data_IF_424988628086
#
_entry.id   IF_424988628086
#
_cell.length_a   1.000
_cell.length_b   1.000
_cell.length_c   1.000
_cell.angle_alpha   90.00
_cell.angle_beta   90.00
_cell.angle_gamma   90.00
#
_symmetry.space_group_name_H-M   'P 1'
#
loop_
_entity.id
_entity.type
_entity.pdbx_description
1 polymer ?
#
# COMPACT_ATOMS: atom_id res chain seq x y z
N UNK A 1 -4.91 31.01 -75.48
CA UNK A 1 -4.03 30.00 -74.37
C UNK A 1 -4.27 31.24 -73.23
N UNK A 2 -5.17 31.26 -71.95
CA UNK A 2 -4.64 31.67 -71.03
C UNK A 2 -6.02 31.19 -69.77
N UNK A 3 -5.49 29.94 -69.25
CA UNK A 3 -6.26 29.27 -68.43
C UNK A 3 -6.17 29.87 -66.62
N UNK A 4 -7.37 30.78 -66.47
CA UNK A 4 -7.13 31.13 -65.27
C UNK A 4 -8.16 29.66 -64.16
N UNK A 5 -6.95 29.52 -63.31
CA UNK A 5 -7.64 28.13 -62.65
C UNK A 5 -7.64 29.08 -61.51
N UNK A 6 -8.78 29.20 -60.79
CA UNK A 6 -9.31 29.65 -59.50
C UNK A 6 -9.70 28.38 -58.65
N UNK A 7 -8.37 28.38 -57.50
CA UNK A 7 -8.42 27.84 -56.54
C UNK A 7 -9.78 28.14 -55.51
N UNK A 8 -10.40 26.99 -55.10
CA UNK A 8 -11.62 27.43 -53.97
C UNK A 8 -11.06 26.66 -53.11
N UNK A 9 -10.58 27.61 -51.89
CA UNK A 9 -10.05 26.95 -50.62
C UNK A 9 -11.34 26.76 -49.79
N UNK A 10 -11.40 25.73 -49.60
CA UNK A 10 -12.67 25.53 -48.91
C UNK A 10 -12.02 25.28 -47.60
N UNK A 11 -12.59 26.15 -46.19
CA UNK A 11 -12.11 25.64 -44.93
C UNK A 11 -13.00 25.15 -44.46
N UNK A 12 -12.45 23.69 -43.91
CA UNK A 12 -13.26 22.58 -42.99
C UNK A 12 -13.13 23.34 -41.90
N UNK A 13 -13.65 24.23 -41.04
CA UNK A 13 -13.87 24.43 -39.35
C UNK A 13 -14.41 22.64 -38.82
N UNK A 14 -13.38 22.33 -38.51
CA UNK A 14 -13.93 21.39 -37.22
C UNK A 14 -14.10 21.97 -36.23
N UNK A 15 -15.48 22.07 -35.89
CA UNK A 15 -15.80 22.07 -34.19
C UNK A 15 -15.30 21.01 -33.38
N UNK A 16 -14.10 21.17 -32.91
CA UNK A 16 -13.73 20.45 -31.68
C UNK A 16 -14.74 21.04 -30.27
N UNK A 17 -15.92 20.13 -30.44
CA UNK A 17 -16.69 19.84 -29.18
C UNK A 17 -15.51 19.29 -28.02
N UNK A 18 -14.86 19.69 -27.46
CA UNK A 18 -14.53 19.48 -26.44
C UNK A 18 -15.64 19.00 -25.15
N UNK A 19 -15.84 17.83 -25.77
CA UNK A 19 -16.77 17.10 -24.48
C UNK A 19 -15.69 17.37 -23.40
N UNK A 20 -16.27 18.30 -22.81
CA UNK A 20 -15.98 18.33 -20.58
C UNK A 20 -16.33 17.13 -20.13
N UNK A 21 -15.33 15.98 -20.47
CA UNK A 21 -15.49 14.98 -19.37
C UNK A 21 -15.32 15.17 -17.59
N UNK A 22 -16.71 16.21 -17.36
CA UNK A 22 -17.00 16.31 -15.81
C UNK A 22 -16.28 15.33 -14.95
N UNK A 23 -14.84 15.68 -14.74
CA UNK A 23 -14.24 14.79 -13.60
C UNK A 23 -14.78 14.53 -12.64
N UNK A 24 -15.52 12.67 -12.65
CA UNK A 24 -16.23 12.56 -11.28
C UNK A 24 -15.04 12.88 -9.86
N UNK A 25 -15.34 14.16 -8.95
CA UNK A 25 -14.64 13.59 -8.31
C UNK A 25 -14.20 12.71 -7.25
N UNK A 26 -12.87 12.22 -7.08
CA UNK A 26 -12.63 11.12 -6.75
C UNK A 26 -13.33 10.65 -5.28
N UNK A 27 -13.87 10.18 -4.84
CA UNK A 27 -14.60 9.82 -3.50
C UNK A 27 -14.17 9.10 -2.69
N UNK A 28 -13.25 8.86 -2.37
CA UNK A 28 -12.25 8.43 -1.19
C UNK A 28 -11.31 7.08 -1.16
N UNK A 29 -11.37 5.78 -0.58
CA UNK A 29 -10.08 5.22 -0.68
C UNK A 29 -10.57 3.90 -1.61
N UNK A 30 -9.57 3.93 -2.00
CA UNK A 30 -9.26 2.98 -2.93
C UNK A 30 -8.17 1.71 -2.66
N UNK A 31 -8.54 0.40 -2.59
CA UNK A 31 -7.78 -0.64 -2.08
C UNK A 31 -7.63 -2.00 -2.77
N UNK A 32 -6.10 -2.11 -3.42
CA UNK A 32 -6.06 -3.46 -3.75
C UNK A 32 -4.99 -4.69 -2.51
N UNK A 33 -5.92 -5.79 -2.31
CA UNK A 33 -5.06 -6.55 -1.11
C UNK A 33 -5.12 -7.91 -1.52
N UNK A 34 -4.25 -8.97 -1.08
CA UNK A 34 -4.08 -10.42 -1.34
C UNK A 34 -3.71 -10.87 -0.46
N UNK A 35 -3.89 -11.86 0.13
CA UNK A 35 -4.02 -12.73 1.44
C UNK A 35 -3.37 -13.95 0.36
N UNK A 36 -2.76 -14.76 1.23
CA UNK A 36 -2.39 -16.22 1.19
C UNK A 36 -3.44 -16.65 2.03
N UNK A 37 -3.99 -17.54 1.14
CA UNK A 37 -4.90 -18.96 2.10
C UNK A 37 -4.21 -19.25 3.39
N UNK A 38 -2.80 -19.90 3.19
CA UNK A 38 -2.01 -20.46 4.43
C UNK A 38 -1.25 -19.88 5.10
N UNK A 39 -1.68 -19.77 6.41
CA UNK A 39 -0.87 -18.96 7.77
C UNK A 39 0.67 -19.11 7.18
N UNK A 40 1.79 -17.87 7.51
CA UNK A 40 2.67 -17.53 8.39
C UNK A 40 3.15 -17.05 9.34
N UNK A 41 4.42 -16.75 9.29
CA UNK A 41 4.60 -15.91 10.41
C UNK A 41 5.38 -15.00 10.13
N UNK A 42 5.00 -14.16 8.92
CA UNK A 42 5.47 -12.87 8.06
C UNK A 42 6.14 -13.02 6.75
N UNK A 43 6.11 -11.75 6.62
CA UNK A 43 6.14 -11.58 4.95
C UNK A 43 7.17 -10.45 4.57
N UNK A 44 7.89 -10.82 3.78
CA UNK A 44 8.89 -9.80 3.19
C UNK A 44 8.72 -9.55 1.39
N UNK A 45 9.52 -8.11 1.30
CA UNK A 45 9.33 -7.80 -0.26
C UNK A 45 10.12 -7.09 -0.81
N UNK A 46 10.67 -6.86 -1.70
CA UNK A 46 10.83 -5.49 -2.43
C UNK A 46 9.95 -4.45 -3.49
N UNK A 47 9.71 -3.35 -2.73
CA UNK A 47 8.79 -2.08 -3.28
C UNK A 47 9.83 -1.78 -4.27
N UNK A 48 9.96 -1.13 -5.37
CA UNK A 48 10.16 -0.39 -6.13
C UNK A 48 8.82 1.11 -6.12
N UNK A 49 9.91 1.74 -5.81
CA UNK A 49 9.33 3.04 -5.41
C UNK A 49 8.49 3.75 -7.19
N UNK A 50 7.69 4.00 -6.89
CA UNK A 50 6.88 4.64 -8.16
C UNK A 50 7.32 5.95 -8.90
N UNK A 51 6.64 6.35 -9.59
CA UNK A 51 6.82 7.76 -10.56
C UNK A 51 6.10 8.24 -10.09
N UNK A 52 6.20 9.98 -10.49
CA UNK A 52 5.01 10.59 -10.78
C UNK A 52 4.02 10.41 -9.81
N UNK A 53 4.24 9.99 -8.09
CA UNK A 53 3.92 9.98 -7.24
C UNK A 53 3.23 11.69 -6.58
N UNK A 54 2.23 11.58 -6.31
CA UNK A 54 1.56 13.20 -5.61
C UNK A 54 -0.29 12.62 -5.20
N UNK A 55 0.12 12.91 -3.99
CA UNK A 55 -0.72 12.93 -2.96
C UNK A 55 -1.13 14.24 -2.20
N UNK A 56 -2.44 15.18 -2.36
CA UNK A 56 -2.61 16.33 -1.66
C UNK A 56 -3.37 16.43 -0.46
N UNK A 57 -3.51 17.59 0.54
CA UNK A 57 -4.56 17.95 1.54
C UNK A 57 -4.89 16.95 2.45
N UNK A 58 -4.57 15.91 2.96
CA UNK A 58 -4.67 15.03 3.71
C UNK A 58 -4.98 13.60 3.53
N UNK A 59 -4.65 13.52 1.79
CA UNK A 59 -4.42 12.20 0.70
C UNK A 59 -3.02 11.20 0.85
N UNK A 60 -3.17 9.81 1.41
CA UNK A 60 -1.96 8.82 1.34
C UNK A 60 -1.97 7.96 0.03
N UNK A 61 -0.65 7.72 -0.14
CA UNK A 61 -0.79 5.88 -0.63
C UNK A 61 0.54 5.31 0.32
N UNK A 62 -0.27 4.52 0.25
CA UNK A 62 0.30 3.28 1.25
C UNK A 62 0.80 1.99 0.51
N UNK A 63 1.91 1.51 0.71
CA UNK A 63 2.82 0.36 -0.45
C UNK A 63 2.59 -0.11 1.39
N UNK A 64 1.76 -1.69 1.75
CA UNK A 64 2.04 -2.20 2.65
C UNK A 64 1.84 -3.74 2.91
N UNK A 65 2.59 -4.27 3.95
CA UNK A 65 2.36 -5.46 3.90
C UNK A 65 1.42 -5.99 5.25
N UNK A 66 1.33 -6.98 5.83
CA UNK A 66 0.16 -7.51 6.76
C UNK A 66 0.21 -8.68 7.59
N UNK A 67 -0.05 -9.48 8.73
CA UNK A 67 -0.43 -9.86 9.22
C UNK A 67 -2.08 -10.18 9.51
N UNK A 68 -2.40 -10.69 8.62
CA UNK A 68 -3.98 -10.65 8.63
C UNK A 68 -4.61 -9.46 8.45
N UNK A 69 -5.82 -8.65 9.30
CA UNK A 69 -6.11 -7.18 9.42
C UNK A 69 -6.08 -7.09 10.72
N UNK A 70 -4.70 -7.91 11.42
CA UNK A 70 -4.64 -7.38 12.92
C UNK A 70 -3.36 -6.32 12.56
N UNK A 71 -2.49 -6.70 11.60
CA UNK A 71 -0.93 -5.61 11.81
C UNK A 71 -0.80 -5.54 10.34
N UNK A 72 -0.51 -3.80 10.15
CA UNK A 72 0.08 -3.97 8.76
C UNK A 72 1.24 -2.98 9.49
N UNK A 73 2.32 -2.64 8.11
CA UNK A 73 3.11 -1.88 8.25
C UNK A 73 3.82 -1.99 6.89
N UNK A 74 4.05 -1.02 6.57
CA UNK A 74 4.68 -0.30 5.21
C UNK A 74 5.33 0.90 5.24
N UNK A 75 5.55 1.96 3.80
CA UNK A 75 5.65 2.99 3.14
C UNK A 75 4.81 3.48 3.04
N UNK A 76 4.36 4.70 2.85
CA UNK A 76 3.42 5.54 3.12
C UNK A 76 3.65 7.16 2.31
N UNK A 77 3.39 7.65 1.64
CA UNK A 77 3.58 9.05 0.70
C UNK A 77 2.44 9.92 0.87
N UNK A 78 2.71 11.33 1.40
CA UNK A 78 2.04 12.31 1.79
C UNK A 78 2.62 13.45 0.79
N UNK A 79 1.69 14.60 1.00
CA UNK A 79 2.55 16.11 0.91
C UNK A 79 3.62 16.81 1.44
N UNK A 80 3.91 15.49 2.63
CA UNK A 80 4.96 15.68 3.47
C UNK A 80 6.21 14.59 3.56
N UNK A 81 6.09 13.92 2.31
CA UNK A 81 7.06 12.71 1.94
C UNK A 81 6.95 11.35 2.25
N UNK A 82 7.61 10.97 1.78
CA UNK A 82 7.21 9.30 2.44
C UNK A 82 8.27 9.36 3.80
N UNK A 83 6.88 8.32 4.62
CA UNK A 83 7.50 8.06 5.80
C UNK A 83 7.16 6.50 5.43
N UNK A 84 7.94 5.86 6.90
CA UNK A 84 7.35 4.44 7.21
C UNK A 84 6.23 4.30 8.15
N UNK A 85 5.77 3.21 8.50
CA UNK A 85 4.71 2.99 9.31
C UNK A 85 4.39 2.24 10.13
N UNK A 86 3.55 1.54 11.27
CA UNK A 86 3.08 0.07 11.86
C UNK A 86 2.44 0.77 12.39
N UNK A 87 0.87 -0.70 12.04
CA UNK A 87 -0.76 0.07 12.26
C UNK A 87 -0.98 -1.40 13.24
N UNK A 88 -1.22 -1.70 14.57
CA UNK A 88 -1.79 -2.62 15.06
C UNK A 88 -3.46 -3.21 15.62
N UNK A 89 -4.25 -2.42 14.68
CA UNK A 89 -5.44 -2.35 14.69
C UNK A 89 -6.06 -0.99 15.15
N UNK A 90 -7.54 -1.19 15.70
CA UNK A 90 -7.93 -0.30 15.83
C UNK A 90 -8.22 0.10 17.53
N UNK A 91 -8.19 1.37 17.85
CA UNK A 91 -8.18 2.11 19.30
C UNK A 91 -8.66 1.21 20.12
N UNK A 92 -7.60 -0.03 21.06
CA UNK A 92 -7.73 -0.83 22.09
C UNK A 92 -7.57 -0.06 23.21
N UNK A 93 -8.97 0.09 24.16
CA UNK A 93 -8.25 0.49 25.13
C UNK A 93 -8.57 -0.77 26.29
N UNK A 94 -7.58 -0.85 27.60
CA UNK A 94 -8.18 -1.69 28.57
C UNK A 94 -9.43 -1.29 29.81
N UNK A 95 -10.11 -1.88 29.49
CA UNK A 95 -11.53 -1.53 30.44
C UNK A 95 -10.76 -2.23 31.96
N UNK A 96 -11.04 -1.23 33.00
CA UNK A 96 -11.31 -2.12 34.07
C UNK A 96 -12.27 -3.15 34.11
N UNK A 97 -13.16 -3.51 35.31
CA UNK A 97 -14.02 -4.26 35.87
C UNK A 97 -15.36 -3.38 35.48
N UNK A 98 -15.15 -1.84 35.90
CA UNK A 98 -16.59 -1.11 35.26
C UNK A 98 -16.13 -0.44 34.08
N UNK A 99 -15.78 -0.82 32.99
CA UNK A 99 -15.61 -0.60 31.62
C UNK A 99 -15.25 0.64 31.36
N UNK A 100 -14.69 1.27 32.25
CA UNK A 100 -13.59 2.43 32.32
C UNK A 100 -11.71 2.00 31.19
N UNK A 101 -11.90 3.10 30.49
CA UNK A 101 -10.49 2.64 29.59
C UNK A 101 -9.47 3.29 30.75
N UNK A 102 -8.57 1.91 30.95
CA UNK A 102 -7.47 2.41 32.30
C UNK A 102 -6.04 2.37 31.10
N UNK A 103 -6.01 1.92 30.15
CA UNK A 103 -4.54 1.48 29.44
C UNK A 103 -5.27 1.96 27.86
N UNK A 104 -4.67 2.77 27.24
CA UNK A 104 -4.95 2.81 25.45
C UNK A 104 -3.26 3.29 24.91
N UNK A 105 -3.43 2.49 24.20
CA UNK A 105 -1.76 2.17 23.05
C UNK A 105 -2.31 3.01 22.07
N UNK A 106 -1.03 3.56 21.66
CA UNK A 106 -1.31 4.16 20.36
C UNK A 106 -0.91 2.85 19.27
N UNK A 107 -2.61 2.87 18.71
CA UNK A 107 -2.61 1.55 17.91
C UNK A 107 -1.65 1.89 16.47
N UNK A 108 -1.52 3.19 16.11
CA UNK A 108 -0.81 3.39 14.89
C UNK A 108 0.66 4.31 15.24
N UNK A 109 1.92 4.40 14.12
CA UNK A 109 2.68 4.62 14.30
C UNK A 109 3.52 5.31 13.14
N UNK A 110 4.00 6.14 12.82
CA UNK A 110 4.75 6.63 11.64
C UNK A 110 6.24 7.49 11.78
N UNK A 111 6.64 7.64 11.49
CA UNK A 111 8.12 8.24 11.10
C UNK A 111 8.36 8.73 9.78
N UNK A 112 8.70 9.64 9.21
CA UNK A 112 9.56 10.41 8.10
C UNK A 112 10.81 9.51 8.03
N UNK A 113 10.75 9.13 6.25
CA UNK A 113 12.25 8.44 6.12
C UNK A 113 13.31 9.78 6.35
N UNK A 114 14.11 9.37 6.47
CA UNK A 114 15.67 9.87 6.73
C UNK A 114 16.07 10.51 5.57
N UNK A 115 16.33 9.69 4.72
CA UNK A 115 16.09 9.78 3.31
C UNK A 115 15.36 9.50 2.55
N UNK A 116 14.70 10.18 2.03
CA UNK A 116 13.51 10.26 0.56
C UNK A 116 13.60 9.42 -0.55
N UNK A 117 13.50 8.33 -0.65
CA UNK A 117 12.98 7.68 -2.28
C UNK A 117 13.21 7.76 -3.41
N UNK A 118 13.84 8.08 -3.89
CA UNK A 118 13.47 8.52 -5.69
C UNK A 118 12.39 7.08 -6.25
N UNK A 119 12.20 7.62 -7.68
CA UNK A 119 11.15 6.85 -8.40
C UNK A 119 12.51 5.76 -9.38
N UNK A 120 12.27 4.87 -8.55
CA UNK A 120 12.96 3.20 -9.11
C UNK A 120 13.41 2.96 -8.03
N UNK A 121 13.99 3.19 -7.10
CA UNK A 121 14.70 2.89 -5.70
C UNK A 121 13.38 1.65 -5.54
N UNK A 122 14.32 0.88 -4.88
CA UNK A 122 14.34 -0.56 -4.25
C UNK A 122 14.27 -0.38 -2.93
N UNK A 123 12.88 -0.42 -1.97
CA UNK A 123 13.10 -0.53 -0.31
C UNK A 123 12.56 -2.21 -0.13
N UNK A 124 13.23 -2.62 1.00
CA UNK A 124 13.28 -4.07 1.32
C UNK A 124 12.52 -3.73 2.18
N UNK A 125 10.66 -4.91 2.27
CA UNK A 125 10.05 -4.66 3.56
C UNK A 125 9.74 -5.88 4.41
N UNK A 126 9.81 -6.05 5.47
CA UNK A 126 9.80 -7.35 5.79
C UNK A 126 9.00 -7.20 7.42
N UNK A 127 8.17 -7.73 7.87
CA UNK A 127 7.10 -7.81 9.09
C UNK A 127 7.08 -9.34 9.59
N UNK A 128 7.19 -9.41 11.04
CA UNK A 128 7.33 -10.40 11.16
C UNK A 128 6.44 -10.81 12.67
N UNK A 129 5.87 -11.81 12.63
CA UNK A 129 4.69 -12.32 14.03
C UNK A 129 6.33 -13.06 14.60
N UNK A 130 6.85 -12.18 15.94
CA UNK A 130 7.72 -13.35 16.72
C UNK A 130 7.08 -14.47 17.46
N UNK A 131 5.84 -15.17 17.04
CA UNK A 131 5.14 -15.98 17.98
C UNK A 131 5.06 -16.09 19.42
N UNK A 132 5.48 -14.56 20.00
CA UNK A 132 4.93 -14.43 21.23
C UNK A 132 3.90 -13.20 22.00
N UNK A 133 3.06 -12.47 21.09
CA UNK A 133 2.40 -11.45 20.74
C UNK A 133 3.14 -10.21 20.32
N UNK A 134 4.09 -10.41 19.68
CA UNK A 134 4.87 -9.31 19.69
C UNK A 134 5.27 -9.05 17.44
N UNK A 135 5.69 -8.39 17.26
CA UNK A 135 5.60 -8.06 15.56
C UNK A 135 7.30 -6.97 15.52
N UNK A 136 8.22 -7.36 14.55
CA UNK A 136 9.19 -6.45 14.35
C UNK A 136 8.99 -6.21 12.94
N UNK A 137 8.98 -5.03 12.14
CA UNK A 137 9.31 -4.57 11.30
C UNK A 137 10.13 -3.94 10.76
N UNK A 138 11.05 -4.44 9.47
CA UNK A 138 12.21 -4.11 9.12
C UNK A 138 12.24 -3.42 7.85
N UNK A 139 12.89 -2.49 7.41
CA UNK A 139 13.11 -1.55 6.49
C UNK A 139 14.83 -1.84 6.12
N UNK A 140 15.48 -2.31 4.94
CA UNK A 140 16.34 -2.58 4.26
C UNK A 140 16.81 -3.32 5.18
N UNK A 141 16.39 -4.23 5.79
CA UNK A 141 17.47 -5.00 7.04
C UNK A 141 17.65 -4.44 8.22
N UNK A 142 17.63 -3.29 8.27
CA UNK A 142 17.08 -2.31 10.16
C UNK A 142 15.79 -2.96 10.37
N UNK A 143 15.87 -3.02 11.84
CA UNK A 143 14.62 -3.19 12.19
C UNK A 143 14.30 -1.30 12.87
N UNK A 144 13.13 -0.81 12.30
CA UNK A 144 12.59 0.26 12.25
C UNK A 144 11.71 0.21 13.58
N UNK A 145 10.78 -0.71 13.63
CA UNK A 145 10.11 -1.00 14.65
C UNK A 145 10.29 -2.34 15.07
N UNK A 146 11.02 -2.32 16.45
CA UNK A 146 11.20 -3.89 17.10
C UNK A 146 9.93 -3.84 18.27
N UNK A 147 9.36 -5.24 18.83
CA UNK A 147 8.84 -5.64 19.66
C UNK A 147 9.17 -5.07 21.00
N UNK A 148 10.33 -4.66 21.26
CA UNK A 148 10.63 -4.04 22.74
C UNK A 148 10.74 -2.47 22.97
N UNK A 149 11.22 -1.76 21.50
CA UNK A 149 11.53 -0.52 21.57
C UNK A 149 10.00 -0.21 21.65
N UNK A 150 8.81 -0.89 21.58
CA UNK A 150 7.10 -0.89 22.05
C UNK A 150 7.02 -1.13 23.37
N UNK A 151 7.88 -0.73 24.54
CA UNK A 151 7.74 -0.30 25.50
C UNK A 151 6.20 -1.49 26.17
N UNK A 152 6.78 -2.65 26.22
CA UNK A 152 6.14 -4.05 26.31
C UNK A 152 4.61 -3.69 26.38
N UNK A 153 3.99 -2.68 25.00
CA UNK A 153 3.11 -2.81 24.42
C UNK A 153 2.36 -4.14 23.45
N UNK A 154 1.30 -5.26 24.16
CA UNK A 154 0.82 -5.73 23.69
C UNK A 154 0.10 -5.91 22.25
N UNK A 155 0.36 -6.67 21.28
CA UNK A 155 -0.90 -6.30 19.99
C UNK A 155 -2.07 -6.35 20.94
N UNK A 156 -2.65 -5.32 20.96
CA UNK A 156 -4.14 -5.32 21.92
C UNK A 156 -5.15 -6.45 21.48
N UNK A 157 -5.31 -7.56 20.64
CA UNK A 157 -5.77 -8.55 20.20
C UNK A 157 -4.75 -9.49 20.75
N UNK A 158 -5.00 -10.79 20.53
CA UNK A 158 -4.45 -11.65 20.43
C UNK A 158 -4.28 -12.04 18.72
N UNK A 159 -2.69 -11.74 18.28
CA UNK A 159 -2.11 -12.27 17.40
C UNK A 159 -1.74 -13.93 17.47
N UNK A 160 -2.53 -14.62 16.84
CA UNK A 160 -1.80 -16.14 16.48
C UNK A 160 -0.43 -15.88 15.99
N UNK A 161 0.50 -17.17 16.94
CA UNK A 161 1.58 -17.88 15.78
C UNK A 161 1.54 -17.26 14.47
N UNK A 162 1.17 -17.78 13.87
CA UNK A 162 0.64 -17.87 12.28
C UNK A 162 -0.48 -17.06 12.21
N UNK A 163 -0.17 -16.25 10.69
CA UNK A 163 -1.62 -15.55 10.36
C UNK A 163 -1.93 -15.74 8.80
N UNK A 164 -2.49 -15.47 8.05
CA UNK A 164 -2.15 -15.13 6.48
C UNK A 164 -1.76 -13.97 6.84
N UNK A 165 -1.13 -14.24 5.89
CA UNK A 165 -0.36 -12.57 5.01
C UNK A 165 -0.67 -12.33 3.87
N UNK A 166 -0.75 -10.59 4.06
CA UNK A 166 -0.92 -10.15 2.74
C UNK A 166 -0.13 -8.86 2.43
N UNK A 167 -0.37 -8.37 1.09
CA UNK A 167 0.25 -7.09 0.65
C UNK A 167 -0.73 -6.32 -0.09
N UNK A 168 -0.54 -5.21 -0.07
CA UNK A 168 -1.94 -3.98 -0.71
C UNK A 168 -0.67 -3.04 -1.13
N UNK A 169 -2.34 -2.17 -1.91
CA UNK A 169 -2.33 -0.59 -1.80
C UNK A 169 -3.28 -0.06 -1.67
N UNK A 170 -3.24 0.90 -0.82
CA UNK A 170 -4.40 1.48 -0.60
C UNK A 170 -3.85 3.28 -0.36
N UNK A 171 -4.96 3.49 -1.37
CA UNK A 171 -4.98 4.96 -1.86
C UNK A 171 -5.78 5.55 -1.28
N UNK A 172 -6.26 6.75 -0.45
CA UNK A 172 -7.01 8.27 -0.35
C UNK A 172 -7.11 9.21 -0.90
N UNK A 173 -8.26 9.49 -1.69
CA UNK A 173 -8.23 10.48 -2.78
C UNK A 173 -9.52 10.90 -3.03
N UNK A 174 -9.52 11.63 -2.11
CA UNK A 174 -10.61 12.82 -1.89
C UNK A 174 -10.82 14.06 -2.90
N UNK A 175 -10.00 14.71 -3.38
CA UNK A 175 -10.09 15.91 -4.55
C UNK A 175 -9.76 15.54 -5.81
N UNK A 176 -9.32 14.20 -6.43
CA UNK A 176 -8.61 13.97 -7.42
C UNK A 176 -7.23 14.03 -7.90
N UNK A 177 -6.26 14.15 -7.00
CA UNK A 177 -5.24 14.35 -7.16
C UNK A 177 -4.27 13.38 -6.72
N UNK A 178 -4.41 12.06 -6.09
CA UNK A 178 -4.03 11.27 -5.62
C UNK A 178 -3.51 10.40 -6.67
N UNK A 179 -1.86 10.25 -7.26
CA UNK A 179 -1.67 9.31 -8.91
C UNK A 179 -0.21 9.17 -8.22
N UNK A 180 0.46 7.70 -8.73
CA UNK A 180 1.47 7.08 -9.20
C UNK A 180 1.37 6.16 -10.22
N UNK A 181 3.00 5.87 -10.94
CA UNK A 181 3.15 5.28 -12.12
C UNK A 181 3.83 3.93 -11.42
N UNK A 182 3.42 2.92 -12.34
CA UNK A 182 4.18 1.67 -11.53
C UNK A 182 5.07 1.63 -10.41
N UNK A 183 3.91 1.37 -9.54
CA UNK A 183 4.48 0.57 -8.15
C UNK A 183 4.59 -0.84 -8.54
N UNK A 184 5.39 -1.40 -7.76
CA UNK A 184 6.07 -2.71 -7.77
C UNK A 184 6.34 -4.04 -6.64
N UNK A 185 5.62 -4.81 -6.37
CA UNK A 185 6.34 -5.34 -5.40
C UNK A 185 6.92 -6.56 -5.92
N UNK A 186 8.28 -6.79 -5.44
CA UNK A 186 8.95 -8.02 -6.24
C UNK A 186 9.33 -8.89 -5.09
N UNK A 187 10.01 -10.10 -5.60
CA UNK A 187 10.81 -11.03 -4.57
C UNK A 187 10.37 -11.45 -3.41
N UNK A 188 8.71 -11.54 -2.87
CA UNK A 188 7.75 -11.66 -2.21
C UNK A 188 8.30 -12.50 -1.43
N UNK A 189 8.61 -12.84 0.04
CA UNK A 189 9.17 -14.37 0.79
C UNK A 189 8.36 -14.05 1.70
N UNK A 190 7.40 -15.65 2.10
CA UNK A 190 7.08 -15.91 3.38
C UNK A 190 7.58 -16.80 4.09
N UNK A 191 7.46 -15.99 5.29
CA UNK A 191 7.93 -16.93 6.97
C UNK A 191 7.36 -18.05 7.06
N UNK A 192 7.82 -19.00 6.95
CA UNK A 192 7.35 -20.45 7.57
C UNK A 192 7.73 -21.12 8.79
N UNK A 193 8.73 -20.12 9.64
CA UNK A 193 9.03 -20.69 10.91
C UNK A 193 9.32 -19.69 12.00
N UNK A 194 9.09 -19.82 13.14
CA UNK A 194 9.34 -19.13 13.86
C UNK A 194 11.02 -18.53 14.31
N UNK A 195 11.98 -20.07 13.68
CA UNK A 195 13.33 -19.45 14.14
C UNK A 195 13.30 -18.43 13.14
N UNK A 196 12.72 -18.26 11.88
CA UNK A 196 13.57 -17.52 11.02
C UNK A 196 14.43 -17.44 10.52
N UNK A 197 14.06 -19.33 9.83
CA UNK A 197 15.57 -19.33 9.07
C UNK A 197 14.86 -20.17 7.86
N UNK A 198 13.62 -20.25 7.36
CA UNK A 198 12.92 -20.99 6.40
C UNK A 198 11.90 -19.72 5.57
N UNK A 199 11.88 -19.28 4.82
CA UNK A 199 11.18 -18.74 3.33
C UNK A 199 10.80 -19.23 2.98
N UNK A 200 9.94 -19.47 2.32
CA UNK A 200 9.04 -19.87 0.46
C UNK A 200 8.97 -18.93 -0.30
N UNK A 201 9.21 -18.49 -1.16
CA UNK A 201 8.76 -17.58 -2.20
C UNK A 201 7.38 -17.29 -2.23
N UNK A 202 6.43 -16.28 -2.59
CA UNK A 202 5.37 -16.02 -3.09
C UNK A 202 5.55 -16.39 -4.42
N UNK A 203 4.73 -17.17 -5.09
CA UNK A 203 5.00 -17.69 -6.15
C UNK A 203 2.96 -17.59 -6.81
N UNK A 204 2.91 -17.35 -7.99
CA UNK A 204 1.54 -17.24 -8.89
C UNK A 204 0.65 -18.55 -8.39
N UNK A 205 1.60 -19.26 -8.19
CA UNK A 205 0.73 -21.11 -7.87
C UNK A 205 0.74 -20.76 -6.41
N UNK A 206 0.65 -20.07 -5.48
CA UNK A 206 0.36 -20.11 -3.87
C UNK A 206 -0.91 -19.50 -4.23
N UNK A 207 -1.90 -20.61 -3.40
CA UNK A 207 -3.49 -19.88 -3.16
C UNK A 207 -3.65 -18.64 -2.69
N UNK A 208 -4.59 -17.77 -3.88
CA UNK A 208 -4.76 -16.32 -3.02
C UNK A 208 -5.94 -16.13 -2.78
N UNK A 209 -5.98 -15.41 -2.04
CA UNK A 209 -7.78 -14.84 -2.01
C UNK A 209 -7.90 -13.10 -1.83
N UNK A 210 -8.30 -12.59 -2.79
CA UNK A 210 -8.52 -11.25 -3.22
C UNK A 210 -9.26 -10.39 -2.07
N UNK A 211 -9.52 -9.08 -1.95
CA UNK A 211 -10.64 -8.37 -1.72
C UNK A 211 -10.26 -6.89 -1.75
N UNK A 212 -11.04 -6.20 -3.10
CA UNK A 212 -10.51 -4.81 -3.16
C UNK A 212 -11.77 -3.82 -3.19
N UNK A 213 -11.53 -2.37 -3.13
CA UNK A 213 -12.49 -1.26 -2.79
C UNK A 213 -12.08 -0.43 -4.14
N UNK A 214 -13.15 0.08 -4.88
CA UNK A 214 -12.95 1.04 -6.46
C UNK A 214 -11.77 0.29 -6.78
N UNK A 215 -11.45 -1.05 -7.21
CA UNK A 215 -10.32 -1.35 -7.96
C UNK A 215 -10.06 -0.89 -9.31
N UNK A 216 -11.04 -0.37 -9.57
CA UNK A 216 -11.16 0.17 -11.64
C UNK A 216 -10.50 1.60 -11.39
N UNK A 217 -10.08 1.96 -10.40
CA UNK A 217 -8.82 3.33 -10.27
C UNK A 217 -7.72 3.16 -10.33
N UNK A 218 -7.28 1.47 -10.31
CA UNK A 218 -5.78 1.14 -10.66
C UNK A 218 -5.86 0.82 -12.06
N UNK A 219 -4.72 0.54 -12.32
CA UNK A 219 -4.46 0.19 -14.27
C UNK A 219 -3.18 -1.05 -13.36
N UNK A 220 -3.46 -2.41 -13.10
CA UNK A 220 -2.88 -4.12 -13.02
C UNK A 220 -2.34 -4.04 -14.25
N UNK A 221 -0.34 -4.10 -14.11
CA UNK A 221 0.44 -4.39 -15.05
C UNK A 221 0.52 -5.36 -15.43
N UNK A 222 0.21 -6.91 -14.43
CA UNK A 222 1.06 -8.01 -14.28
C UNK A 222 -0.30 -8.49 -13.60
N UNK A 223 -0.54 -9.85 -14.77
CA UNK A 223 -1.36 -11.27 -13.80
C UNK A 223 -0.40 -11.69 -13.18
N UNK A 224 0.65 -12.08 -13.20
CA UNK A 224 1.37 -12.76 -12.12
C UNK A 224 1.95 -11.92 -10.96
N UNK A 225 1.87 -10.34 -11.34
CA UNK A 225 2.24 -9.56 -9.84
C UNK A 225 1.08 -8.73 -10.42
N UNK A 226 0.13 -8.97 -9.21
CA UNK A 226 -1.15 -8.27 -9.25
C UNK A 226 -0.97 -7.11 -8.71
N UNK A 227 0.09 -6.69 -7.87
CA UNK A 227 0.36 -5.18 -7.57
C UNK A 227 1.44 -4.25 -8.24
N UNK A 228 2.24 -5.00 -9.38
CA UNK A 228 2.28 -3.95 -10.29
C UNK A 228 1.05 -2.79 -10.98
N UNK A 229 1.34 -1.77 -10.38
CA UNK A 229 -0.30 -0.83 -10.43
C UNK A 229 0.40 0.71 -10.82
N UNK A 230 -0.64 0.75 -11.41
CA UNK A 230 -0.83 2.75 -11.60
C UNK A 230 -1.95 3.04 -10.56
N UNK A 231 -2.25 3.89 -10.38
CA UNK A 231 -3.22 4.32 -9.83
C UNK A 231 -3.47 6.09 -10.16
N UNK A 232 -4.74 6.10 -10.74
CA UNK A 232 -5.41 7.54 -11.18
C UNK A 232 -6.88 7.94 -10.71
N UNK A 233 -7.71 8.08 -10.24
CA UNK A 233 -8.84 8.12 -9.45
C UNK A 233 -9.46 9.30 -10.95
N UNK A 234 -10.75 8.63 -11.26
CA UNK A 234 -11.23 9.24 -12.38
C UNK A 234 -12.30 9.89 -12.00
#
# INVERSE_FOLDING_TARGET
MKKNLSIALFLVFTMFFSLSTNAIAATGDSIIKYYTVNSYYGIGGSLVIPSNVSAANGNVINFQLGLADTVEAGVSFSSAGWKIFINTGYHACKANSNNTEVFCSKYWRSVPLTTQPAAGDVLNLKIVNNGNNTVSYFLNGTSVFNGYDWGNLPVYTSLPATTKVKFMHITSDFNGTTRYNNAEWKDIVLRANASGSVYTNWTSSIPRTSSHTNEGNFTIHSSFNPLKTSFQAH
#
